data_IF_256698807258
#
_entry.id   IF_256698807258
#
_cell.length_a   1.000
_cell.length_b   1.000
_cell.length_c   1.000
_cell.angle_alpha   90.00
_cell.angle_beta   90.00
_cell.angle_gamma   90.00
#
_symmetry.space_group_name_H-M   'P 1'
#
loop_
_entity.id
_entity.type
_entity.pdbx_description
1 polymer ?
#
# COMPACT_ATOMS: atom_id res chain seq x y z
N UNK A 1 -14.69 7.01 -5.57
CA UNK A 1 -13.69 6.88 -4.90
C UNK A 1 -12.92 7.83 -4.29
N UNK A 2 -12.75 8.14 -3.16
CA UNK A 2 -11.82 9.32 -2.16
C UNK A 2 -10.55 8.72 -1.81
N UNK A 3 -9.35 9.31 -1.70
CA UNK A 3 -7.92 8.60 -1.25
C UNK A 3 -6.96 9.90 -1.39
N UNK A 4 -5.92 10.03 -0.43
CA UNK A 4 -4.73 10.63 -0.11
C UNK A 4 -3.49 9.60 -0.40
N UNK A 5 -2.38 10.04 -0.91
CA UNK A 5 -1.33 9.54 -1.12
C UNK A 5 -0.04 10.51 -1.49
N UNK A 6 1.33 9.87 -1.53
CA UNK A 6 2.57 10.50 -1.37
C UNK A 6 2.17 12.02 -2.10
N UNK A 7 1.66 11.91 -3.17
CA UNK A 7 2.16 13.31 -3.98
C UNK A 7 1.31 14.48 -3.65
N UNK A 8 0.52 14.06 -2.55
CA UNK A 8 -0.58 15.67 -2.42
C UNK A 8 0.63 15.63 -0.96
N UNK A 9 0.25 14.62 0.34
CA UNK A 9 0.29 14.25 1.58
C UNK A 9 1.59 13.90 2.22
N UNK A 10 2.57 14.91 3.13
CA UNK A 10 3.55 14.56 3.54
C UNK A 10 2.99 12.96 4.81
N UNK A 11 3.84 12.22 5.09
CA UNK A 11 3.67 10.68 5.69
C UNK A 11 3.06 11.13 7.31
N UNK A 12 3.33 12.26 8.02
CA UNK A 12 2.72 12.59 9.24
C UNK A 12 1.10 12.62 8.97
N UNK A 13 0.72 13.41 7.80
CA UNK A 13 -0.77 13.22 7.77
C UNK A 13 -1.40 11.99 7.12
N UNK A 14 -0.44 11.55 6.38
CA UNK A 14 -1.19 9.99 5.71
C UNK A 14 -1.55 8.99 6.97
N UNK A 15 -0.24 9.13 7.75
CA UNK A 15 -0.31 8.30 9.04
C UNK A 15 -1.56 8.35 9.86
N UNK A 16 -2.24 9.65 10.02
CA UNK A 16 -3.26 9.92 10.37
C UNK A 16 -4.42 8.69 10.00
N UNK A 17 -4.71 9.08 9.05
CA UNK A 17 -5.62 8.21 8.25
C UNK A 17 -5.49 6.70 7.88
N UNK A 18 -4.02 6.00 8.04
CA UNK A 18 -3.80 4.43 7.65
C UNK A 18 -4.33 3.62 8.49
N UNK A 19 -4.74 2.66 8.03
CA UNK A 19 -5.51 1.55 8.15
C UNK A 19 -4.97 0.29 8.82
N UNK A 20 -3.89 -0.25 9.98
CA UNK A 20 -3.98 -1.41 9.82
C UNK A 20 -5.03 -3.20 8.95
N UNK A 21 -4.33 -4.03 8.44
CA UNK A 21 -5.61 -5.38 8.31
C UNK A 21 -6.82 -5.47 9.06
N UNK A 22 -6.77 -5.54 10.46
CA UNK A 22 -7.85 -5.62 11.32
C UNK A 22 -8.72 -4.37 11.33
N UNK A 23 -8.32 -3.25 11.17
CA UNK A 23 -9.20 -1.84 11.42
C UNK A 23 -9.60 -1.40 10.39
N UNK A 24 -8.88 -1.58 8.94
CA UNK A 24 -10.17 -1.87 7.68
C UNK A 24 -10.70 -2.66 7.85
N UNK A 25 -10.98 -3.62 8.26
CA UNK A 25 -12.39 -4.45 7.94
C UNK A 25 -13.25 -4.05 8.95
N UNK A 26 -13.23 -3.85 9.86
CA UNK A 26 -14.17 -3.17 10.84
C UNK A 26 -14.37 -1.51 10.41
N UNK A 27 -13.84 -0.66 9.88
CA UNK A 27 -13.97 0.31 9.00
C UNK A 27 -14.98 -0.13 8.05
N UNK A 28 -14.66 -0.72 7.25
CA UNK A 28 -14.97 -1.18 5.96
C UNK A 28 -16.81 -1.90 6.26
N UNK A 29 -17.30 -2.66 7.36
CA UNK A 29 -18.58 -3.31 8.27
C UNK A 29 -19.13 -1.27 8.06
N UNK A 30 -18.35 -1.11 9.04
CA UNK A 30 -19.22 0.31 9.74
C UNK A 30 -19.72 1.39 8.01
N UNK A 31 -18.59 1.42 7.67
CA UNK A 31 -19.07 2.26 6.29
C UNK A 31 -20.65 1.63 5.47
N UNK A 32 -20.40 0.17 5.45
CA UNK A 32 -21.17 -0.01 4.42
C UNK A 32 -22.61 -0.40 5.43
N UNK A 33 -23.06 0.39 6.85
CA UNK A 33 -23.91 0.48 7.04
C UNK A 33 -24.41 1.97 6.79
N UNK A 34 -23.47 2.64 6.45
CA UNK A 34 -24.28 4.08 6.02
C UNK A 34 -25.27 3.90 4.36
N UNK A 35 -26.19 4.97 4.81
CA UNK A 35 -26.89 4.87 4.03
C UNK A 35 -26.54 5.24 2.43
N UNK A 36 -27.19 4.53 1.63
CA UNK A 36 -26.61 4.57 -0.38
C UNK A 36 -25.52 3.60 -0.56
N UNK A 37 -24.69 3.17 0.75
CA UNK A 37 -23.84 2.46 0.44
C UNK A 37 -23.81 0.89 0.20
N UNK A 38 -23.92 0.69 -1.32
CA UNK A 38 -23.69 -0.91 -1.34
C UNK A 38 -22.51 -1.59 -1.16
N UNK A 39 -21.51 -1.26 -1.63
CA UNK A 39 -20.40 -1.79 -1.19
C UNK A 39 -19.16 -1.08 -0.66
N UNK A 40 -18.18 -1.12 -0.38
CA UNK A 40 -16.99 -0.48 -0.04
C UNK A 40 -15.58 -1.13 0.02
N UNK A 41 -14.65 -0.47 -0.34
CA UNK A 41 -13.60 -1.61 -0.19
C UNK A 41 -12.06 -0.67 0.00
N UNK A 42 -11.51 -0.57 1.09
CA UNK A 42 -10.36 0.17 1.73
C UNK A 42 -9.20 -0.69 1.77
N UNK A 43 -8.19 0.55 0.49
CA UNK A 43 -6.84 0.12 0.28
C UNK A 43 -5.96 0.76 1.32
N UNK A 44 -5.24 0.21 1.83
CA UNK A 44 -4.47 1.09 3.00
C UNK A 44 -3.11 0.38 2.83
N UNK A 45 -2.12 1.44 2.43
CA UNK A 45 -0.32 0.70 2.12
C UNK A 45 0.17 1.93 2.91
N UNK A 46 1.75 1.61 2.82
CA UNK A 46 2.20 2.73 3.18
C UNK A 46 2.05 4.21 2.58
N UNK A 47 1.74 4.05 1.60
CA UNK A 47 2.10 5.01 0.58
C UNK A 47 0.55 5.74 0.38
N UNK A 48 -0.35 4.79 0.44
CA UNK A 48 -2.06 5.69 -0.01
C UNK A 48 -2.87 4.82 0.59
N UNK A 49 -3.76 5.79 1.39
CA UNK A 49 -4.95 5.14 1.64
C UNK A 49 -6.10 5.98 0.62
N UNK A 50 -6.48 5.09 0.08
CA UNK A 50 -7.96 5.01 -1.10
C UNK A 50 -9.36 4.33 -0.22
N UNK A 51 -10.73 4.93 -0.40
CA UNK A 51 -11.43 4.34 -0.27
C UNK A 51 -12.34 4.17 -0.95
N UNK A 52 -13.04 3.14 -1.50
CA UNK A 52 -13.63 2.84 -2.96
C UNK A 52 -15.15 2.79 -2.35
N UNK A 53 -16.12 3.09 -2.67
CA UNK A 53 -16.95 2.70 -2.40
C UNK A 53 -18.02 2.81 -3.62
N UNK A 54 -18.97 1.64 -3.90
CA UNK A 54 -20.54 2.16 -4.66
C UNK A 54 -21.85 2.56 -4.12
N UNK A 55 -22.55 3.36 -4.33
CA UNK A 55 -23.27 4.27 -4.07
C UNK A 55 -24.40 4.58 -4.55
N UNK A 56 -25.67 5.05 -4.41
CA UNK A 56 -26.74 5.50 -4.59
C UNK A 56 -26.69 6.57 -5.66
N UNK A 57 -26.73 6.60 -6.65
CA UNK A 57 -26.86 8.47 -7.62
C UNK A 57 -27.45 9.65 -6.37
N UNK A 58 -28.56 9.34 -5.76
CA UNK A 58 -29.33 10.30 -5.75
C UNK A 58 -29.22 10.35 -4.03
N UNK A 59 -28.11 9.94 -3.38
CA UNK A 59 -27.62 10.75 -2.27
C UNK A 59 -26.14 11.56 -2.17
N UNK A 60 -26.46 12.39 -1.83
CA UNK A 60 -25.01 13.37 -1.03
C UNK A 60 -24.17 12.74 -0.03
N UNK A 61 -23.67 11.82 -0.73
CA UNK A 61 -22.37 11.01 0.54
C UNK A 61 -21.10 11.64 0.45
N UNK A 62 -20.89 12.26 0.95
CA UNK A 62 -19.16 12.94 1.73
C UNK A 62 -18.38 11.59 1.89
N UNK A 63 -17.76 10.72 1.31
CA UNK A 63 -17.02 9.47 1.88
C UNK A 63 -15.64 10.32 2.72
N UNK A 64 -15.13 11.52 2.58
CA UNK A 64 -14.45 12.32 3.56
C UNK A 64 -14.80 12.16 4.95
N UNK A 65 -16.17 12.47 5.34
CA UNK A 65 -17.21 12.88 6.25
C UNK A 65 -16.89 11.30 6.82
N UNK A 66 -16.97 10.21 5.92
CA UNK A 66 -17.49 9.15 6.81
C UNK A 66 -16.15 8.70 7.15
N UNK A 67 -14.74 8.86 6.59
CA UNK A 67 -13.13 8.80 6.88
C UNK A 67 -13.16 9.19 8.11
N UNK A 68 -13.53 10.94 7.96
CA UNK A 68 -13.35 11.64 9.60
C UNK A 68 -14.03 10.65 10.49
N UNK A 69 -15.09 10.77 10.59
CA UNK A 69 -16.43 9.89 11.55
C UNK A 69 -15.43 8.58 11.95
N UNK A 70 -15.11 7.44 10.85
CA UNK A 70 -14.13 6.55 11.24
C UNK A 70 -12.85 6.69 12.53
N UNK A 71 -12.44 7.97 11.82
CA UNK A 71 -10.88 8.19 12.28
C UNK A 71 -11.29 9.27 13.83
N UNK A 72 -12.07 9.56 13.97
CA UNK A 72 -12.15 10.84 15.01
C UNK A 72 -11.64 11.79 14.57
N UNK A 73 -11.64 11.76 13.07
CA UNK A 73 -10.70 13.48 13.36
C UNK A 73 -12.20 14.03 12.99
N UNK A 74 -11.92 15.80 13.16
CA UNK A 74 -12.16 16.71 13.06
C UNK A 74 -11.65 17.91 12.25
N UNK A 75 -11.06 17.59 11.62
CA UNK A 75 -10.30 18.83 11.33
C UNK A 75 -10.67 18.91 10.16
N UNK A 76 -11.45 19.35 9.34
CA UNK A 76 -11.45 19.36 7.67
C UNK A 76 -10.51 20.16 6.99
N UNK A 77 -9.36 20.95 7.42
CA UNK A 77 -8.82 21.58 6.75
C UNK A 77 -7.50 20.14 5.98
N UNK A 78 -8.38 18.98 6.40
CA UNK A 78 -7.31 18.13 5.70
C UNK A 78 -7.84 17.30 4.53
N UNK A 79 -9.21 18.11 4.16
CA UNK A 79 -10.06 17.82 2.81
C UNK A 79 -8.75 17.86 1.59
N UNK A 80 -8.15 19.07 2.13
CA UNK A 80 -7.12 19.80 0.73
C UNK A 80 -6.57 18.42 -0.01
N UNK A 81 -5.96 17.68 1.16
CA UNK A 81 -5.25 17.00 0.57
C UNK A 81 -5.75 15.45 -0.09
N UNK A 82 -6.87 15.22 -0.11
CA UNK A 82 -8.07 14.17 -0.63
C UNK A 82 -8.19 14.54 -2.52
N UNK A 83 -8.36 13.36 -2.90
CA UNK A 83 -8.82 13.32 -4.62
C UNK A 83 -10.01 12.54 -4.12
N UNK A 84 -10.80 13.62 -4.63
CA UNK A 84 -12.34 12.19 -5.32
C UNK A 84 -12.16 12.06 -6.68
N UNK A 85 -12.41 11.15 -6.97
CA UNK A 85 -12.84 10.61 -8.56
C UNK A 85 -14.12 9.72 -8.64
N UNK A 86 -14.87 9.76 -9.84
CA UNK A 86 -16.18 9.48 -9.60
C UNK A 86 -15.95 8.43 -10.63
N UNK A 87 -17.05 7.44 -11.10
CA UNK A 87 -17.07 6.44 -12.42
C UNK A 87 -16.13 5.92 -12.96
N UNK A 88 -15.87 6.47 -14.14
CA UNK A 88 -14.63 6.21 -15.40
C UNK A 88 -13.03 6.43 -14.72
N UNK A 89 -13.17 7.39 -14.26
CA UNK A 89 -11.82 8.15 -13.62
C UNK A 89 -11.17 7.33 -12.39
N UNK A 90 -12.55 6.83 -11.83
CA UNK A 90 -11.94 6.00 -10.49
C UNK A 90 -11.26 4.82 -11.02
N UNK A 91 -12.13 4.32 -11.98
CA UNK A 91 -11.63 3.18 -12.93
C UNK A 91 -10.98 3.17 -13.55
N UNK A 92 -10.58 4.08 -14.41
CA UNK A 92 -9.26 4.34 -14.96
C UNK A 92 -7.86 4.78 -13.84
N UNK A 93 -8.35 5.12 -12.72
CA UNK A 93 -6.87 5.17 -11.43
C UNK A 93 -6.61 4.00 -11.41
N UNK A 94 -7.75 3.17 -10.78
CA UNK A 94 -7.36 1.62 -10.66
C UNK A 94 -6.57 0.57 -11.40
N UNK A 95 -7.09 0.92 -12.41
CA UNK A 95 -5.82 0.34 -13.72
C UNK A 95 -4.61 0.66 -13.90
N UNK A 96 -4.64 2.45 -13.83
CA UNK A 96 -3.19 2.54 -13.72
C UNK A 96 -2.35 2.36 -12.88
N UNK A 97 -3.05 2.39 -11.14
CA UNK A 97 -2.53 1.82 -10.04
C UNK A 97 -2.24 0.29 -10.08
N UNK A 98 -2.98 -0.52 -10.94
CA UNK A 98 -2.76 -1.89 -11.00
C UNK A 98 -1.94 -2.37 -11.67
N UNK A 99 -1.56 -1.36 -12.93
CA UNK A 99 -0.76 -1.37 -13.82
C UNK A 99 1.09 -0.53 -12.70
N UNK A 100 1.23 -0.27 -12.08
CA UNK A 100 1.81 0.00 -11.39
C UNK A 100 2.76 1.56 -11.88
N UNK A 101 1.98 2.30 -12.55
CA UNK A 101 2.34 3.69 -13.06
C UNK A 101 1.78 4.82 -11.86
N UNK A 102 1.15 4.42 -11.01
CA UNK A 102 0.93 5.59 -10.05
C UNK A 102 1.72 4.88 -8.69
N UNK A 103 2.83 4.38 -8.62
CA UNK A 103 3.08 3.61 -7.57
C UNK A 103 4.85 4.88 -7.70
N UNK A 104 4.91 4.99 -6.22
CA UNK A 104 6.03 6.08 -5.56
C UNK A 104 6.95 5.33 -6.47
N UNK A 105 7.35 4.19 -6.38
CA UNK A 105 8.18 3.08 -6.83
C UNK A 105 7.51 2.70 -8.77
N UNK A 106 8.00 3.28 -9.43
CA UNK A 106 7.18 2.71 -11.17
C UNK A 106 7.69 1.26 -10.91
N UNK A 107 6.51 0.44 -11.23
CA UNK A 107 6.94 -1.16 -11.45
C UNK A 107 6.81 -1.56 -10.36
N UNK A 108 6.29 -1.48 -9.01
CA UNK A 108 6.85 -2.08 -7.68
C UNK A 108 5.44 -3.18 -7.48
N UNK A 109 6.04 -4.49 -7.29
CA UNK A 109 5.23 -5.71 -7.44
C UNK A 109 4.33 -5.71 -6.53
N UNK A 110 4.36 -4.88 -5.60
CA UNK A 110 4.05 -5.09 -4.58
C UNK A 110 2.41 -4.41 -4.35
N UNK A 111 2.05 -3.31 -5.42
CA UNK A 111 0.75 -2.61 -5.19
C UNK A 111 -0.57 -3.40 -5.50
N UNK A 112 0.29 -4.58 -7.06
CA UNK A 112 -1.14 -5.28 -7.35
C UNK A 112 -1.33 -6.68 -6.12
N UNK A 113 -0.50 -6.97 -5.60
CA UNK A 113 -0.85 -7.90 -4.18
C UNK A 113 -1.36 -7.06 -3.28
N UNK A 114 -1.36 -5.93 -2.79
CA UNK A 114 -2.09 -4.85 -1.83
C UNK A 114 -3.45 -4.58 -2.32
N UNK A 115 -3.95 -4.34 -3.80
CA UNK A 115 -5.20 -4.07 -4.51
C UNK A 115 -5.80 -5.77 -4.78
N UNK A 116 -5.04 -7.05 -4.58
CA UNK A 116 -5.90 -8.42 -4.17
C UNK A 116 -6.51 -8.25 -2.88
N UNK A 117 -5.71 -8.51 -1.83
CA UNK A 117 -5.73 -8.08 -1.10
C UNK A 117 -6.45 -6.98 -0.49
N UNK A 118 -6.54 -6.21 -0.73
CA UNK A 118 -7.60 -5.37 -0.45
C UNK A 118 -9.30 -5.97 -0.86
N UNK A 119 -9.50 -6.64 -1.68
CA UNK A 119 -10.53 -7.01 -2.22
C UNK A 119 -10.61 -8.55 -1.35
N UNK A 120 -9.78 -8.74 -1.41
CA UNK A 120 -10.07 -10.20 -0.37
C UNK A 120 -10.76 -9.78 1.02
N UNK A 121 -9.72 -9.00 1.54
CA UNK A 121 -10.51 -8.55 3.09
C UNK A 121 -11.81 -8.01 2.92
N UNK A 122 -12.40 -7.25 1.64
CA UNK A 122 -13.52 -6.78 1.66
C UNK A 122 -14.65 -7.95 1.42
N UNK A 123 -13.92 -9.26 0.63
CA UNK A 123 -14.89 -10.45 0.87
C UNK A 123 -15.37 -10.79 2.06
N UNK A 124 -13.89 -11.21 2.53
CA UNK A 124 -13.96 -11.70 4.33
C UNK A 124 -15.14 -11.32 5.08
N UNK A 125 -15.13 -9.48 4.93
CA UNK A 125 -15.83 -8.81 5.80
C UNK A 125 -17.79 -8.79 5.09
N UNK A 126 -17.71 -9.44 4.02
CA UNK A 126 -18.70 -9.31 3.30
C UNK A 126 -19.26 -7.24 2.72
N UNK A 127 -18.41 -6.91 2.53
CA UNK A 127 -18.40 -5.48 2.08
C UNK A 127 -17.95 -5.05 0.72
N UNK A 128 -17.51 -6.04 -0.14
CA UNK A 128 -18.13 -5.37 -1.79
C UNK A 128 -18.95 -6.01 -2.10
N UNK A 129 -19.53 -5.47 -3.10
CA UNK A 129 -20.47 -5.67 -3.49
C UNK A 129 -20.11 -6.03 -5.87
N UNK A 130 -21.30 -6.23 -6.73
CA UNK A 130 -21.22 -7.18 -7.59
C UNK A 130 -19.79 -5.89 -8.13
N UNK A 131 -20.18 -4.73 -8.10
CA UNK A 131 -19.61 -3.67 -9.24
C UNK A 131 -18.02 -3.36 -8.56
N UNK A 132 -17.44 -3.48 -7.73
CA UNK A 132 -16.49 -3.58 -7.13
C UNK A 132 -15.65 -4.41 -6.84
N UNK A 133 -16.50 -5.87 -6.86
CA UNK A 133 -15.77 -6.89 -7.03
C UNK A 133 -15.24 -7.29 -8.91
N UNK A 134 -16.30 -7.40 -9.46
CA UNK A 134 -15.80 -7.30 -10.97
C UNK A 134 -14.71 -6.19 -11.59
N UNK A 135 -14.54 -4.91 -10.85
CA UNK A 135 -13.87 -3.72 -11.39
C UNK A 135 -12.33 -4.05 -10.99
N UNK A 136 -12.17 -4.70 -9.38
CA UNK A 136 -10.85 -4.91 -9.24
C UNK A 136 -10.45 -6.34 -9.16
N UNK A 137 -11.31 -7.25 -9.78
CA UNK A 137 -10.43 -8.24 -10.38
C UNK A 137 -10.29 -8.04 -11.54
N UNK A 138 -11.04 -7.04 -12.49
CA UNK A 138 -10.69 -6.96 -14.16
C UNK A 138 -9.00 -6.43 -13.73
N UNK A 139 -9.09 -4.68 -12.88
CA UNK A 139 -7.81 -4.38 -12.47
C UNK A 139 -6.70 -5.05 -12.39
N UNK A 140 -6.69 -6.16 -11.05
CA UNK A 140 -5.38 -7.22 -11.02
C UNK A 140 -5.77 -7.87 -11.74
N UNK A 141 -6.61 -8.69 -12.56
CA UNK A 141 -5.99 -9.42 -14.28
C UNK A 141 -5.03 -8.55 -15.37
N UNK A 142 -5.34 -6.95 -15.66
CA UNK A 142 -4.93 -6.24 -16.44
C UNK A 142 -3.74 -5.97 -16.09
N UNK A 143 -2.99 -5.81 -14.38
CA UNK A 143 -1.98 -5.42 -13.82
C UNK A 143 -0.86 -6.71 -14.17
N UNK A 144 -1.79 -8.24 -14.02
CA UNK A 144 -1.06 -9.27 -14.49
C UNK A 144 -0.57 -9.20 -16.02
N UNK A 145 -1.58 -8.77 -16.86
CA UNK A 145 -1.34 -8.62 -18.26
C UNK A 145 0.17 -8.15 -18.35
N UNK A 146 -0.16 -6.45 -18.25
CA UNK A 146 0.88 -5.49 -18.51
C UNK A 146 2.35 -5.95 -17.95
N UNK A 147 2.76 -6.65 -16.88
CA UNK A 147 3.53 -7.22 -15.82
C UNK A 147 4.25 -8.44 -16.97
N UNK A 148 3.56 -9.20 -17.67
CA UNK A 148 4.00 -10.36 -18.83
C UNK A 148 4.24 -9.36 -19.68
N UNK A 149 3.28 -8.93 -20.60
CA UNK A 149 3.54 -8.15 -21.97
C UNK A 149 4.58 -7.09 -21.76
N UNK A 150 4.19 -6.01 -20.94
CA UNK A 150 5.49 -4.85 -20.90
C UNK A 150 6.19 -5.11 -19.83
N UNK A 151 7.16 -6.21 -19.52
CA UNK A 151 7.93 -6.00 -18.83
C UNK A 151 8.64 -4.39 -18.64
N UNK A 152 7.97 -3.58 -17.75
CA UNK A 152 8.54 -2.23 -17.02
C UNK A 152 9.83 -2.85 -16.91
N UNK A 153 11.08 -2.34 -17.00
CA UNK A 153 12.26 -2.59 -16.81
C UNK A 153 12.61 -2.46 -15.72
N UNK A 154 12.83 -3.91 -14.77
CA UNK A 154 13.23 -3.55 -12.81
C UNK A 154 14.31 -2.63 -12.52
N UNK A 155 14.35 -1.67 -13.45
CA UNK A 155 15.30 -0.80 -13.34
C UNK A 155 15.24 0.28 -12.80
N UNK A 156 13.72 0.60 -11.71
CA UNK A 156 13.67 1.14 -10.23
C UNK A 156 14.12 0.32 -8.91
N UNK A 157 15.28 0.89 -8.91
CA UNK A 157 15.70 -0.20 -7.61
C UNK A 157 14.33 -0.20 -6.13
N UNK A 158 14.43 -0.98 -5.32
CA UNK A 158 13.56 -0.53 -4.00
C UNK A 158 13.87 0.44 -3.67
N UNK A 159 12.95 1.36 -2.46
CA UNK A 159 12.85 2.67 -1.74
C UNK A 159 14.19 2.41 -0.67
N UNK A 160 14.71 0.91 -0.85
CA UNK A 160 16.06 0.72 0.32
C UNK A 160 17.25 1.23 -0.82
N UNK A 161 17.14 0.64 -1.98
CA UNK A 161 18.26 1.23 -2.84
C UNK A 161 18.25 2.32 -2.92
N UNK A 162 17.12 3.43 -3.15
CA UNK A 162 17.03 4.90 -3.14
C UNK A 162 18.15 5.16 -1.92
N UNK A 163 17.62 4.82 -0.65
CA UNK A 163 18.17 5.61 0.36
C UNK A 163 19.58 4.92 0.34
N UNK A 164 20.03 4.12 -0.27
CA UNK A 164 21.67 3.12 -0.05
C UNK A 164 22.02 4.49 -0.93
N UNK A 165 21.51 4.44 -2.71
CA UNK A 165 22.33 5.37 -3.20
C UNK A 165 22.34 6.68 -2.83
N UNK A 166 21.29 6.80 -2.06
CA UNK A 166 21.61 9.07 -1.68
C UNK A 166 22.41 8.72 -0.38
N UNK A 167 22.82 7.85 0.34
CA UNK A 167 23.98 7.84 1.54
C UNK A 167 25.47 7.69 0.70
N UNK A 168 25.62 6.96 -0.55
CA UNK A 168 26.44 6.85 -1.37
C UNK A 168 26.89 8.77 -1.93
N UNK A 169 25.89 9.06 -2.31
CA UNK A 169 26.03 10.41 -3.03
C UNK A 169 26.48 11.58 -1.59
N UNK A 170 25.98 10.97 -0.47
CA UNK A 170 26.18 12.25 0.44
C UNK A 170 27.64 11.67 1.32
N UNK A 171 28.05 10.41 0.27
CA UNK A 171 29.65 10.52 0.87
C UNK A 171 29.60 8.89 1.99
N UNK A 172 28.74 8.66 2.01
CA UNK A 172 28.52 7.44 3.21
C UNK A 172 28.91 5.98 2.48
N UNK A 173 29.75 5.94 2.40
CA UNK A 173 30.15 4.30 1.75
C UNK A 173 29.63 2.66 3.20
N UNK A 174 29.01 2.06 2.33
CA UNK A 174 28.37 0.88 2.68
C UNK A 174 29.39 -0.04 2.81
N UNK A 175 30.57 -0.23 2.72
CA UNK A 175 31.72 -1.24 1.85
C UNK A 175 32.31 -1.12 3.92
N UNK A 176 31.88 -2.61 4.48
CA UNK A 176 32.53 -2.89 5.66
C UNK A 176 31.91 -2.32 6.78
N UNK A 177 30.61 -1.62 6.93
CA UNK A 177 29.71 -0.80 7.96
C UNK A 177 28.88 -1.82 8.44
N UNK A 178 28.79 -1.92 9.84
CA UNK A 178 28.09 -2.93 10.64
C UNK A 178 26.61 -2.12 10.42
N UNK A 179 25.55 -2.86 9.57
CA UNK A 179 23.90 -2.69 9.60
C UNK A 179 23.14 -3.42 10.24
N UNK A 180 22.29 -3.39 11.08
CA UNK A 180 21.08 -4.03 11.52
C UNK A 180 20.08 -3.71 10.96
N UNK A 181 18.74 -4.82 10.67
CA UNK A 181 17.87 -4.72 9.77
C UNK A 181 17.15 -4.66 11.09
N UNK A 182 16.11 -4.26 11.08
CA UNK A 182 14.81 -4.96 12.17
C UNK A 182 13.77 -5.07 11.93
N UNK A 183 13.40 -6.61 11.85
CA UNK A 183 12.06 -7.40 11.16
C UNK A 183 12.73 -7.84 10.06
N UNK A 184 11.80 -9.19 9.49
CA UNK A 184 12.14 -10.40 8.78
C UNK A 184 11.16 -10.49 7.98
N UNK A 185 10.17 -9.54 7.78
CA UNK A 185 9.16 -9.26 6.69
C UNK A 185 9.83 -9.37 5.47
N UNK A 186 9.11 -9.01 4.42
CA UNK A 186 9.13 -9.26 3.13
C UNK A 186 10.32 -7.53 2.73
N UNK A 187 9.89 -6.50 3.10
CA UNK A 187 10.80 -5.28 3.26
C UNK A 187 12.08 -5.46 3.53
N UNK A 188 11.82 -6.36 5.16
CA UNK A 188 13.73 -6.28 5.61
C UNK A 188 14.23 -7.55 5.10
N UNK A 189 13.69 -8.28 4.00
CA UNK A 189 14.66 -8.96 3.24
C UNK A 189 15.38 -8.71 2.38
N UNK A 190 14.43 -7.67 1.25
CA UNK A 190 14.82 -6.84 0.46
C UNK A 190 16.18 -5.84 1.46
N UNK A 191 15.64 -4.99 1.99
CA UNK A 191 16.89 -4.24 2.99
C UNK A 191 18.19 -5.13 3.51
N UNK A 192 17.94 -6.20 3.89
CA UNK A 192 19.23 -6.88 4.69
C UNK A 192 19.79 -7.22 2.65
N UNK A 193 19.24 -7.81 1.98
CA UNK A 193 19.63 -7.81 0.34
C UNK A 193 20.58 -6.43 0.00
N UNK A 194 19.70 -5.69 0.08
CA UNK A 194 20.24 -4.20 -0.64
C UNK A 194 21.47 -3.92 0.22
N UNK A 195 21.40 -3.82 1.75
CA UNK A 195 22.69 -3.65 2.06
C UNK A 195 23.47 -4.50 2.23
N UNK A 196 23.67 -6.03 1.85
CA UNK A 196 24.72 -6.03 1.87
C UNK A 196 25.44 -6.55 0.45
N UNK A 197 24.95 -6.53 -0.74
CA UNK A 197 25.05 -5.87 -1.74
C UNK A 197 25.34 -4.66 -1.90
N UNK A 198 25.24 -3.91 -1.13
CA UNK A 198 26.24 -2.76 -1.24
C UNK A 198 27.52 -2.67 -0.02
N UNK A 199 27.87 -4.02 -0.04
CA UNK A 199 29.01 -3.97 1.07
C UNK A 199 29.03 -4.46 1.82
N UNK A 200 27.72 -4.10 3.06
CA UNK A 200 27.86 -4.26 4.62
C UNK A 200 27.81 -5.31 5.05
N UNK A 201 28.26 -5.40 6.19
CA UNK A 201 27.85 -6.21 7.40
C UNK A 201 26.34 -6.55 8.09
N UNK A 202 25.34 -7.12 7.73
CA UNK A 202 24.38 -7.28 7.71
C UNK A 202 23.78 -7.92 8.96
N UNK A 203 22.96 -7.56 9.62
CA UNK A 203 22.08 -8.63 10.98
C UNK A 203 20.76 -8.34 10.80
N UNK A 204 20.04 -9.06 11.21
CA UNK A 204 18.60 -9.01 10.97
C UNK A 204 18.07 -9.64 12.23
N UNK A 205 17.08 -9.11 12.69
CA UNK A 205 16.00 -9.23 14.15
C UNK A 205 14.95 -9.79 13.33
N UNK A 206 14.26 -10.75 14.64
CA UNK A 206 13.09 -11.94 13.76
C UNK A 206 12.38 -11.25 15.31
N UNK A 207 11.18 -11.38 15.05
CA UNK A 207 9.98 -11.41 16.01
C UNK A 207 9.65 -12.70 16.19
N UNK A 208 9.60 -13.13 17.24
CA UNK A 208 9.20 -14.75 17.76
C UNK A 208 7.85 -15.03 17.94
N UNK A 209 6.98 -15.19 16.64
CA UNK A 209 5.90 -15.00 16.80
C UNK A 209 5.03 -16.56 16.29
N UNK A 210 5.27 -16.44 15.06
CA UNK A 210 4.92 -17.71 14.22
C UNK A 210 6.43 -18.51 13.67
N UNK A 211 6.24 -19.86 14.94
CA UNK A 211 6.93 -20.85 13.99
C UNK A 211 6.70 -21.00 12.38
N UNK A 212 7.33 -21.05 11.77
CA UNK A 212 7.55 -21.20 10.33
C UNK A 212 8.54 -20.52 9.87
N UNK A 213 9.65 -21.19 8.77
CA UNK A 213 10.99 -21.71 8.55
C UNK A 213 11.64 -20.05 8.45
N UNK A 214 12.20 -19.27 9.32
CA UNK A 214 12.70 -17.64 9.05
C UNK A 214 13.87 -17.81 7.86
N UNK A 215 13.27 -17.39 6.71
CA UNK A 215 14.47 -17.26 5.33
C UNK A 215 14.95 -16.04 6.01
N UNK A 216 16.14 -15.82 6.66
CA UNK A 216 16.87 -15.07 6.40
C UNK A 216 17.87 -15.04 4.88
N UNK A 217 18.59 -13.92 3.99
CA UNK A 217 18.95 -13.64 2.89
C UNK A 217 20.52 -14.63 3.30
N UNK A 218 20.83 -15.22 2.58
CA UNK A 218 21.90 -15.59 2.76
C UNK A 218 23.05 -14.75 2.48
N UNK A 219 23.87 -15.09 3.77
CA UNK A 219 25.31 -14.21 4.13
C UNK A 219 24.60 -13.00 5.03
N UNK A 220 23.83 -13.27 6.07
CA UNK A 220 23.21 -11.96 6.44
C UNK A 220 23.16 -12.85 8.11
N UNK A 221 23.67 -12.52 8.80
CA UNK A 221 23.43 -13.19 10.55
C UNK A 221 22.02 -13.24 11.07
N UNK A 222 21.78 -13.61 12.32
CA UNK A 222 20.95 -13.13 12.92
C UNK A 222 21.20 -13.31 14.45
N UNK A 223 20.33 -11.76 14.63
CA UNK A 223 20.39 -11.14 16.43
C UNK A 223 19.16 -11.99 16.92
N UNK A 224 19.24 -13.02 18.16
CA UNK A 224 18.41 -13.50 18.54
C UNK A 224 18.11 -12.84 20.19
#
# INVERSE_FOLDING_TARGET
MIGIDHDRAPVDIRALFAFTKKNAGEAMEKLKETAGIHGCIILSTCNRLEIWASHEDDQELSLYQCLCQLKNIQDDSYESYFVSRTDREAAEHLFYLAGGLKSQILGEDQILTQIKDALNLAREHFTTDSILEVLFRMAVTAGKKIKTEAPLAHGNPSVIHQAVSHLKEQGYDMHGKICMVIGNGEMGKVAAQTLRDAGANVTVTVRQYRSGMVSIPIGCSRIH
#
